data_IF_256840752977
#
_entry.id   IF_256840752977
#
_cell.length_a   1.000
_cell.length_b   1.000
_cell.length_c   1.000
_cell.angle_alpha   90.00
_cell.angle_beta   90.00
_cell.angle_gamma   90.00
#
_symmetry.space_group_name_H-M   'P 1'
#
loop_
_entity.id
_entity.type
_entity.pdbx_description
1 polymer ?
#
# COMPACT_ATOMS: atom_id res chain seq x y z
N UNK A 1 3.94 10.60 -12.86
CA UNK A 1 1.86 10.65 -12.64
C UNK A 1 1.50 9.04 -12.48
N UNK A 2 0.99 9.02 -11.32
CA UNK A 2 0.75 8.09 -10.06
C UNK A 2 -0.80 7.80 -10.04
N UNK A 3 -1.52 6.41 -10.61
CA UNK A 3 -2.86 6.28 -9.99
C UNK A 3 -3.18 5.70 -8.91
N UNK A 4 -3.87 6.55 -8.54
CA UNK A 4 -4.73 6.47 -7.19
C UNK A 4 -5.97 6.42 -7.25
N UNK A 5 -6.53 5.55 -5.95
CA UNK A 5 -7.71 4.81 -5.47
C UNK A 5 -8.30 5.20 -4.86
N UNK A 6 -9.27 5.52 -4.58
CA UNK A 6 -10.25 6.54 -3.71
C UNK A 6 -11.48 5.40 -3.56
N UNK A 7 -12.21 4.44 -2.61
CA UNK A 7 -12.95 4.05 -2.19
C UNK A 7 -13.90 4.22 -0.93
N UNK A 8 -14.79 4.46 -0.85
CA UNK A 8 -15.91 4.42 0.16
C UNK A 8 -15.52 3.34 0.68
N UNK A 9 -15.41 3.12 2.61
CA UNK A 9 -15.13 2.17 3.22
C UNK A 9 -16.68 2.54 4.26
N UNK A 10 -16.88 1.49 4.65
CA UNK A 10 -17.70 1.08 6.09
C UNK A 10 -18.01 2.51 7.29
N UNK A 11 -19.06 2.57 7.45
CA UNK A 11 -18.61 4.61 7.95
C UNK A 11 -18.20 5.57 7.92
N UNK A 12 -18.45 5.79 6.31
CA UNK A 12 -18.10 7.16 5.87
C UNK A 12 -16.93 7.29 5.34
N UNK A 13 -16.15 7.23 5.69
CA UNK A 13 -14.27 7.09 5.33
C UNK A 13 -13.99 6.67 3.86
N UNK A 14 -13.33 6.93 3.54
CA UNK A 14 -12.60 6.68 2.34
C UNK A 14 -10.90 6.25 2.37
N UNK A 15 -10.92 5.02 1.77
CA UNK A 15 -9.46 4.39 1.97
C UNK A 15 -9.26 5.32 0.41
N UNK A 16 -7.72 5.67 0.96
CA UNK A 16 -6.41 5.94 -0.35
C UNK A 16 -5.55 5.35 -0.47
N UNK A 17 -5.01 4.39 -1.60
CA UNK A 17 -4.27 3.31 -2.07
C UNK A 17 -3.42 4.06 -2.95
N UNK A 18 -2.36 4.04 -3.63
CA UNK A 18 -1.12 4.74 -4.54
C UNK A 18 -0.06 3.75 -4.09
N UNK A 19 0.38 3.05 -5.44
CA UNK A 19 2.00 3.03 -5.33
C UNK A 19 2.92 4.15 -4.37
N UNK A 20 3.75 3.54 -3.84
CA UNK A 20 4.50 4.47 -3.03
C UNK A 20 5.21 5.74 -3.45
N UNK A 21 4.54 7.07 -3.22
CA UNK A 21 5.31 8.09 -3.95
C UNK A 21 5.29 9.33 -2.95
N UNK A 22 6.53 9.87 -2.83
CA UNK A 22 6.67 10.63 -2.10
C UNK A 22 5.48 12.28 -2.11
N UNK A 23 5.52 12.43 -3.52
CA UNK A 23 4.24 13.48 -3.60
C UNK A 23 3.17 13.37 -3.52
N UNK A 24 2.52 12.21 -3.58
CA UNK A 24 1.46 11.61 -3.10
C UNK A 24 1.19 12.00 -1.76
N UNK A 25 2.18 11.34 -0.83
CA UNK A 25 2.20 11.30 0.90
C UNK A 25 2.25 12.85 1.02
N UNK A 26 3.22 13.58 0.37
CA UNK A 26 3.02 14.95 0.85
C UNK A 26 1.57 15.59 0.25
N UNK A 27 1.12 15.65 -0.82
CA UNK A 27 -0.46 16.02 -0.97
C UNK A 27 -1.57 15.60 0.11
N UNK A 28 -1.37 14.28 0.39
CA UNK A 28 -2.10 14.01 1.25
C UNK A 28 -1.76 14.60 3.01
N UNK A 29 -0.95 14.66 3.39
CA UNK A 29 0.11 15.43 4.35
C UNK A 29 -0.63 17.26 4.43
N UNK A 30 -0.74 17.64 3.15
CA UNK A 30 -0.55 18.76 3.08
C UNK A 30 -2.29 19.37 3.08
N UNK A 31 -3.19 18.35 2.48
CA UNK A 31 -4.64 18.47 2.24
C UNK A 31 -5.59 18.28 3.14
N UNK A 32 -5.29 17.06 3.96
CA UNK A 32 -6.16 16.49 5.06
C UNK A 32 -5.62 16.58 6.30
N UNK A 33 -6.33 16.87 7.11
CA UNK A 33 -5.51 17.61 8.49
C UNK A 33 -5.26 16.17 9.32
N UNK A 34 -4.39 15.88 10.01
CA UNK A 34 -3.91 14.68 10.77
C UNK A 34 -5.12 14.10 11.76
N UNK A 35 -6.41 14.86 12.53
CA UNK A 35 -7.72 14.49 12.87
C UNK A 35 -8.54 13.52 11.87
N UNK A 36 -8.00 13.78 10.11
CA UNK A 36 -9.01 13.20 9.23
C UNK A 36 -8.42 12.50 8.66
N UNK A 37 -7.17 12.01 8.94
CA UNK A 37 -6.16 10.99 8.36
C UNK A 37 -5.59 10.07 9.19
N UNK A 38 -5.66 8.65 8.94
CA UNK A 38 -5.23 7.52 9.44
C UNK A 38 -4.12 6.43 8.59
N UNK A 39 -3.63 6.56 8.79
CA UNK A 39 -2.48 5.41 8.18
C UNK A 39 -2.65 3.58 8.84
N UNK A 40 -3.46 2.91 7.80
CA UNK A 40 -3.59 1.61 8.05
C UNK A 40 -2.60 0.77 7.94
N UNK A 41 -1.75 0.23 8.84
CA UNK A 41 -0.45 -0.22 8.19
C UNK A 41 -0.33 -1.78 7.78
N UNK A 42 -0.90 -2.79 8.40
CA UNK A 42 -1.83 -3.75 7.76
C UNK A 42 -2.88 -3.96 5.97
N UNK A 43 -3.39 -2.91 5.92
CA UNK A 43 -4.12 -2.84 4.34
C UNK A 43 -3.01 -1.78 3.94
N UNK A 44 -1.91 -0.72 3.89
CA UNK A 44 -1.08 0.04 3.59
C UNK A 44 -1.71 1.05 2.90
N UNK A 45 -3.03 1.15 3.43
CA UNK A 45 -3.84 2.79 2.98
C UNK A 45 -4.04 3.93 4.09
N UNK A 46 -4.22 5.44 3.16
CA UNK A 46 -4.63 6.08 4.16
C UNK A 46 -6.15 6.06 4.09
N UNK A 47 -6.63 6.19 5.15
CA UNK A 47 -8.23 6.17 5.64
C UNK A 47 -8.16 8.09 6.22
N UNK A 48 -9.34 8.52 5.24
CA UNK A 48 -9.63 9.69 5.07
C UNK A 48 -11.01 9.90 5.40
N UNK A 49 -11.20 10.99 6.22
CA UNK A 49 -12.95 11.37 6.80
C UNK A 49 -13.48 11.99 5.45
N UNK A 50 -15.16 11.69 5.19
CA UNK A 50 -15.61 12.19 4.38
C UNK A 50 -15.65 13.27 3.26
N UNK A 51 -15.58 14.39 4.39
CA UNK A 51 -15.88 15.49 4.01
C UNK A 51 -14.04 16.07 3.29
N UNK A 52 -13.13 15.04 3.64
CA UNK A 52 -12.05 15.85 2.62
C UNK A 52 -11.32 14.88 1.52
N UNK A 53 -12.73 13.66 0.93
CA UNK A 53 -12.38 12.61 0.05
C UNK A 53 -12.17 13.57 -1.29
N UNK A 54 -12.93 14.76 -1.17
CA UNK A 54 -13.44 15.19 -2.82
C UNK A 54 -12.21 16.16 -2.86
N UNK A 55 -11.90 17.23 -1.30
CA UNK A 55 -10.82 18.06 -1.64
C UNK A 55 -9.62 17.18 -1.86
N UNK A 56 -9.34 16.30 -1.34
CA UNK A 56 -8.12 15.52 -1.50
C UNK A 56 -7.90 14.90 -3.19
N UNK A 57 -9.10 14.12 -3.90
CA UNK A 57 -9.04 14.00 -5.11
C UNK A 57 -8.81 15.35 -6.01
N UNK A 58 -8.91 16.30 -5.61
CA UNK A 58 -8.91 17.60 -6.71
C UNK A 58 -7.59 17.65 -6.19
N UNK A 59 -7.25 17.87 -5.22
CA UNK A 59 -5.30 18.24 -5.13
C UNK A 59 -4.75 17.15 -5.84
N UNK A 60 -4.77 16.10 -5.57
CA UNK A 60 -4.12 14.88 -6.26
C UNK A 60 -4.13 14.98 -7.84
N UNK A 61 -5.32 15.53 -8.46
CA UNK A 61 -5.59 16.08 -10.08
C UNK A 61 -5.18 16.51 -10.65
N UNK A 62 -4.91 17.78 -9.45
CA UNK A 62 -3.91 19.12 -10.06
C UNK A 62 -2.51 18.83 -9.69
N UNK A 63 -2.02 18.01 -8.63
CA UNK A 63 -0.71 17.63 -8.64
C UNK A 63 -0.48 16.45 -10.30
N UNK A 64 -1.18 16.49 -11.15
CA UNK A 64 -0.89 15.63 -12.32
C UNK A 64 -1.09 14.18 -11.76
N UNK A 65 -1.86 13.43 -11.21
CA UNK A 65 -2.02 11.98 -10.73
C UNK A 65 -3.62 11.49 -11.40
N UNK A 66 -3.48 10.57 -11.52
CA UNK A 66 -4.52 10.19 -12.07
C UNK A 66 -5.46 9.71 -10.61
N UNK A 67 -6.89 9.82 -10.51
CA UNK A 67 -7.59 9.70 -9.42
C UNK A 67 -8.88 8.52 -9.88
N UNK A 68 -8.99 7.71 -9.52
CA UNK A 68 -10.07 6.30 -9.82
C UNK A 68 -10.54 6.08 -9.01
N UNK A 69 -12.46 6.36 -8.73
CA UNK A 69 -13.13 5.64 -8.03
C UNK A 69 -13.35 4.46 -8.28
N UNK A 70 -12.70 3.81 -6.85
CA UNK A 70 -12.54 2.08 -6.58
C UNK A 70 -14.11 1.71 -6.06
N UNK A 71 -14.48 0.60 -6.40
CA UNK A 71 -15.15 0.02 -5.59
C UNK A 71 -14.70 -0.36 -4.18
N UNK A 72 -15.39 -0.68 -3.16
CA UNK A 72 -15.05 -0.87 -1.65
C UNK A 72 -13.89 -1.76 -1.55
N UNK A 73 -14.03 -2.98 -2.17
CA UNK A 73 -13.28 -4.02 -2.38
C UNK A 73 -11.83 -3.38 -2.76
N UNK A 74 -11.12 -3.68 -1.96
CA UNK A 74 -9.61 -3.35 -2.40
C UNK A 74 -9.02 -4.27 -3.50
N UNK A 75 -8.42 -3.25 -4.94
CA UNK A 75 -8.01 -3.88 -5.92
C UNK A 75 -6.43 -4.48 -5.76
N UNK A 76 -6.41 -5.77 -6.79
CA UNK A 76 -5.40 -6.24 -6.19
C UNK A 76 -4.59 -5.53 -6.57
N UNK A 77 -2.85 -5.57 -5.99
CA UNK A 77 -1.59 -5.13 -6.09
C UNK A 77 -1.07 -5.31 -7.52
N UNK A 78 -1.19 -3.87 -8.85
CA UNK A 78 -0.05 -4.43 -9.67
C UNK A 78 0.70 -4.83 -9.40
N UNK A 79 1.77 -5.56 -9.30
CA UNK A 79 3.24 -5.94 -9.08
C UNK A 79 3.04 -7.53 -9.35
N UNK A 80 4.45 -7.42 -10.05
CA UNK A 80 4.67 -9.05 -10.54
C UNK A 80 5.27 -10.07 -9.38
N UNK A 81 4.98 -10.27 -8.40
CA UNK A 81 5.97 -11.13 -7.55
C UNK A 81 6.97 -12.08 -8.39
N UNK A 82 8.09 -12.17 -8.13
CA UNK A 82 9.15 -12.74 -8.29
C UNK A 82 9.02 -15.05 -7.86
N UNK A 83 8.94 -15.61 -8.34
CA UNK A 83 8.75 -16.79 -8.06
C UNK A 83 9.13 -17.43 -7.02
N UNK A 84 10.02 -17.30 -6.79
CA UNK A 84 10.75 -17.20 -5.19
C UNK A 84 10.17 -16.78 -4.23
N UNK A 85 9.48 -15.64 -4.37
CA UNK A 85 8.52 -15.29 -2.92
C UNK A 85 6.98 -16.03 -2.77
N UNK A 86 6.36 -16.22 -3.81
CA UNK A 86 5.54 -17.55 -4.10
C UNK A 86 6.07 -18.53 -3.37
N UNK A 87 6.98 -19.48 -3.97
CA UNK A 87 7.79 -20.35 -3.54
C UNK A 87 8.00 -20.48 -1.75
N UNK A 88 8.49 -19.58 -1.39
CA UNK A 88 9.25 -19.05 -0.56
C UNK A 88 7.35 -19.00 1.00
N UNK A 89 6.68 -18.42 0.44
CA UNK A 89 5.98 -18.09 0.89
C UNK A 89 4.68 -19.15 1.34
N UNK A 90 4.83 -20.31 0.23
CA UNK A 90 4.07 -21.36 0.44
C UNK A 90 4.85 -22.26 1.45
N UNK A 91 5.68 -22.42 1.95
CA UNK A 91 7.06 -23.11 2.05
C UNK A 91 6.41 -22.71 3.75
N UNK A 92 6.59 -21.68 4.17
CA UNK A 92 6.82 -21.17 5.44
C UNK A 92 5.02 -20.89 5.81
N UNK A 93 4.01 -20.97 5.27
CA UNK A 93 2.90 -20.72 5.67
C UNK A 93 2.73 -19.66 6.54
N UNK A 94 1.03 -19.24 6.88
CA UNK A 94 0.71 -17.83 7.25
C UNK A 94 0.99 -17.68 8.21
N UNK A 95 2.06 -18.06 9.27
CA UNK A 95 2.52 -17.94 10.29
C UNK A 95 4.22 -17.07 10.05
N UNK A 96 4.71 -17.33 8.92
CA UNK A 96 6.00 -17.37 8.41
C UNK A 96 6.51 -16.06 8.18
N UNK A 97 5.15 -15.32 7.88
CA UNK A 97 5.43 -13.92 7.08
C UNK A 97 6.28 -12.86 7.72
N UNK A 98 6.40 -12.64 9.60
CA UNK A 98 7.33 -12.06 10.49
C UNK A 98 8.93 -12.38 9.95
N UNK A 99 9.07 -13.29 10.00
CA UNK A 99 10.48 -13.99 9.60
C UNK A 99 11.05 -13.68 8.43
N UNK A 100 10.07 -13.61 6.84
CA UNK A 100 10.66 -13.33 6.06
C UNK A 100 11.07 -11.94 5.79
N UNK A 101 10.26 -11.14 6.44
CA UNK A 101 10.65 -9.73 6.34
C UNK A 101 12.56 -9.65 7.16
N UNK A 102 12.46 -10.38 7.94
CA UNK A 102 13.54 -9.98 9.22
C UNK A 102 14.69 -10.97 8.16
N UNK A 103 14.48 -12.12 7.63
CA UNK A 103 15.41 -12.22 6.71
C UNK A 103 16.31 -11.54 5.68
N UNK A 104 15.05 -10.81 4.85
CA UNK A 104 15.76 -9.97 4.08
C UNK A 104 16.50 -8.56 4.81
N UNK A 105 16.41 -8.37 5.79
CA UNK A 105 17.14 -7.85 6.40
C UNK A 105 18.72 -7.56 6.73
N UNK A 106 18.80 -9.18 7.15
CA UNK A 106 20.03 -10.12 7.38
C UNK A 106 20.51 -10.28 6.15
N UNK A 107 20.11 -10.38 4.97
CA UNK A 107 21.25 -10.63 4.00
C UNK A 107 21.62 -9.44 2.71
N UNK A 108 21.27 -8.68 3.52
CA UNK A 108 21.12 -7.06 2.58
C UNK A 108 22.85 -6.64 3.31
N UNK A 109 24.02 -6.57 2.63
CA UNK A 109 24.98 -5.94 3.36
C UNK A 109 25.41 -4.31 3.73
N UNK A 110 24.27 -4.04 2.72
CA UNK A 110 24.30 -2.29 3.02
C UNK A 110 23.42 -1.40 4.08
N UNK A 111 22.57 -2.36 3.89
CA UNK A 111 21.01 -1.98 4.26
C UNK A 111 20.12 -2.77 5.76
N UNK A 112 21.36 -3.24 6.27
CA UNK A 112 20.33 -3.73 7.75
C UNK A 112 19.14 -3.11 9.10
N UNK A 113 19.77 -1.84 8.34
CA UNK A 113 18.08 -1.64 8.95
C UNK A 113 16.61 -1.62 8.51
N UNK A 114 16.51 -1.48 7.50
CA UNK A 114 15.64 -1.43 6.26
C UNK A 114 15.81 -2.71 5.05
N UNK A 115 16.38 -3.13 5.43
CA UNK A 115 16.43 -4.64 4.09
C UNK A 115 16.42 -4.12 2.26
N UNK A 116 16.25 -4.54 1.97
CA UNK A 116 16.42 -4.63 0.11
C UNK A 116 15.01 -4.24 -0.44
N UNK A 117 14.84 -3.13 -0.68
CA UNK A 117 13.62 -2.50 -1.02
C UNK A 117 12.91 -3.13 -1.99
N UNK A 118 13.20 -4.00 -2.56
CA UNK A 118 13.40 -5.08 -3.98
C UNK A 118 12.74 -6.07 -3.76
N UNK A 119 13.62 -7.22 -2.52
CA UNK A 119 12.95 -8.28 -2.23
C UNK A 119 11.62 -8.07 -1.56
N UNK A 120 11.79 -7.04 -0.47
CA UNK A 120 10.37 -6.67 0.18
C UNK A 120 9.46 -6.44 -0.46
N UNK A 121 9.63 -5.87 -1.68
CA UNK A 121 8.47 -5.27 -2.95
C UNK A 121 8.00 -6.56 -3.12
N UNK A 122 8.42 -7.59 -3.32
CA UNK A 122 8.19 -9.14 -3.94
C UNK A 122 7.75 -10.11 -3.29
N UNK A 123 8.00 -9.94 -2.27
CA UNK A 123 7.32 -10.73 -0.90
C UNK A 123 5.61 -10.03 -0.56
N UNK A 124 5.52 -8.75 -0.20
CA UNK A 124 4.47 -7.83 -0.40
C UNK A 124 3.55 -8.30 -1.35
N UNK A 125 4.10 -8.01 -2.42
CA UNK A 125 3.46 -8.70 -3.94
C UNK A 125 2.68 -10.43 -4.06
N UNK A 126 3.67 -11.02 -3.33
CA UNK A 126 3.62 -12.73 -3.42
C UNK A 126 2.38 -12.85 -2.20
N UNK A 127 2.44 -11.95 -0.96
CA UNK A 127 1.65 -11.77 0.06
C UNK A 127 0.07 -11.68 -0.41
N UNK A 128 0.37 -10.44 -1.02
CA UNK A 128 -0.97 -9.93 -1.63
C UNK A 128 -1.78 -10.87 -2.93
N UNK A 129 -1.10 -11.67 -3.47
CA UNK A 129 -1.36 -12.52 -4.36
C UNK A 129 -2.19 -13.92 -3.95
N UNK A 130 -1.28 -14.71 -2.88
CA UNK A 130 -2.01 -15.81 -1.64
C UNK A 130 -3.04 -15.25 -0.55
N UNK A 131 -3.14 -14.11 -0.50
CA UNK A 131 -4.44 -13.43 0.14
C UNK A 131 -5.96 -13.59 -0.38
N UNK A 132 -5.57 -12.85 -1.67
CA UNK A 132 -6.97 -13.14 -3.28
C UNK A 132 -7.06 -14.63 -3.33
N UNK A 133 -6.29 -15.66 -3.68
CA UNK A 133 -6.43 -16.96 -3.79
C UNK A 133 -7.24 -17.97 -2.50
N UNK A 134 -7.63 -16.77 -0.91
CA UNK A 134 -7.66 -18.32 0.18
C UNK A 134 -9.24 -17.22 0.07
#
# INVERSE_FOLDING_TARGET
>A
MTVIHIAPLPGGRHAVRSAYDPTVIATIKAVVPPFARSWDAPRRRWTVAPDWAALLAAALVAAGHQVVAAPASDPPRQCSSGDWARHLLRAVGPHGWPSCIVRSRVLHPDNTATGCPVLQRELNCARDELEVHR
#
